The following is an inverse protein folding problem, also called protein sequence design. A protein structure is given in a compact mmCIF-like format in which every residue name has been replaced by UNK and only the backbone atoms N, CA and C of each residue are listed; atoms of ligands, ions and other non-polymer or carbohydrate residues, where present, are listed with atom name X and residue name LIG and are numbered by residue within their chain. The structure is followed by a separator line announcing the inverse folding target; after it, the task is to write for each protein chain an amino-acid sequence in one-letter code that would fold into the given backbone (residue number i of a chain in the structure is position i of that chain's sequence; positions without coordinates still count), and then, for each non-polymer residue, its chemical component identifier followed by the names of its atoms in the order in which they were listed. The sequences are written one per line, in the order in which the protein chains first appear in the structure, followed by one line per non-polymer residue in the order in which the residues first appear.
data_IF_896241869350
#
_entry.id   IF_896241869350
#
_cell.length_a   1.000
_cell.length_b   1.000
_cell.length_c   1.000
_cell.angle_alpha   90.00
_cell.angle_beta   90.00
_cell.angle_gamma   90.00
#
_symmetry.space_group_name_H-M   'P 1'
#
loop_
_entity.id
_entity.type
_entity.pdbx_description
1 polymer ?
#
# COMPACT_ATOMS: atom_id res chain seq x y z
N UNK A 1 -0.05 -24.99 4.71
CA UNK A 1 0.31 -26.68 4.33
C UNK A 1 -0.83 -27.06 3.59
N UNK A 2 0.03 -27.47 2.47
CA UNK A 2 -1.57 -28.63 2.04
C UNK A 2 -1.70 -29.53 2.59
N UNK A 3 -2.86 -29.91 3.14
CA UNK A 3 -3.33 -31.21 4.05
C UNK A 3 -3.12 -32.50 3.55
N UNK A 4 -3.22 -32.33 1.99
CA UNK A 4 -3.31 -33.32 0.74
C UNK A 4 -1.94 -34.03 0.50
N UNK A 5 -0.82 -32.90 0.46
CA UNK A 5 0.35 -33.30 0.28
C UNK A 5 1.67 -33.51 1.41
N UNK A 6 2.10 -34.45 2.02
CA UNK A 6 2.15 -34.45 3.37
C UNK A 6 4.13 -33.84 2.92
N UNK A 7 4.46 -33.64 1.87
CA UNK A 7 5.43 -33.18 1.19
C UNK A 7 5.94 -31.69 1.58
N UNK A 8 4.47 -30.92 1.19
CA UNK A 8 4.21 -29.47 1.25
C UNK A 8 4.87 -28.55 2.38
N UNK A 9 5.23 -29.35 3.61
CA UNK A 9 5.73 -28.40 4.46
C UNK A 9 7.56 -28.08 4.52
N UNK A 10 7.52 -27.41 4.77
CA UNK A 10 8.95 -26.23 4.73
C UNK A 10 10.25 -27.67 5.85
N UNK A 11 11.14 -27.81 5.09
CA UNK A 11 12.50 -28.68 6.02
C UNK A 11 13.22 -27.35 6.18
N UNK A 12 13.25 -26.13 5.33
CA UNK A 12 13.70 -25.43 6.24
C UNK A 12 13.71 -23.96 5.19
N UNK A 13 14.15 -22.70 5.83
CA UNK A 13 13.68 -21.61 5.11
C UNK A 13 15.51 -20.52 4.79
N UNK A 14 15.66 -20.04 3.67
CA UNK A 14 16.56 -19.35 3.22
C UNK A 14 16.59 -17.53 3.21
N UNK A 15 17.42 -17.03 4.16
CA UNK A 15 17.08 -15.69 4.45
C UNK A 15 17.94 -14.97 3.52
N UNK A 16 17.25 -14.22 2.47
CA UNK A 16 17.87 -13.34 1.47
C UNK A 16 18.26 -11.72 2.02
N UNK A 17 19.60 -11.16 2.35
CA UNK A 17 19.54 -9.93 2.48
C UNK A 17 20.15 -8.70 1.27
N UNK A 18 19.33 -7.34 1.58
CA UNK A 18 20.18 -6.37 0.77
C UNK A 18 20.03 -5.22 1.82
N UNK A 19 21.10 -4.70 1.64
CA UNK A 19 21.58 -3.27 2.28
C UNK A 19 21.42 -2.59 1.26
N UNK A 20 20.89 -1.43 1.79
CA UNK A 20 20.76 -0.08 0.83
C UNK A 20 20.29 -0.22 -0.36
N UNK A 21 20.24 0.63 -1.21
CA UNK A 21 20.14 0.37 -3.07
C UNK A 21 20.77 -0.84 -3.78
N UNK A 22 21.63 -1.85 -2.68
CA UNK A 22 22.47 -2.51 -3.09
C UNK A 22 21.66 -4.22 -3.43
N UNK A 23 22.12 -5.01 -4.26
CA UNK A 23 21.34 -6.15 -4.52
C UNK A 23 21.14 -7.01 -3.19
N UNK A 24 20.07 -7.94 -3.39
CA UNK A 24 19.93 -9.37 -2.58
C UNK A 24 21.39 -10.14 -2.39
N UNK A 25 22.00 -10.77 -1.55
CA UNK A 25 22.80 -11.67 -1.31
C UNK A 25 22.38 -12.58 -1.70
N UNK A 26 23.30 -14.21 -1.88
CA UNK A 26 22.98 -15.36 -2.59
C UNK A 26 21.93 -16.31 -1.73
N UNK A 27 21.36 -15.58 -0.25
CA UNK A 27 20.38 -15.98 0.57
C UNK A 27 21.97 -16.93 1.64
N UNK A 28 21.33 -17.12 2.96
CA UNK A 28 21.49 -17.89 3.66
C UNK A 28 20.99 -18.86 4.84
N UNK A 29 20.46 -20.55 4.48
CA UNK A 29 20.29 -21.39 5.40
C UNK A 29 19.99 -20.94 6.61
N UNK A 30 18.72 -20.59 6.91
CA UNK A 30 18.79 -20.37 8.30
C UNK A 30 18.59 -22.25 9.45
N UNK A 31 19.72 -22.33 9.73
CA UNK A 31 19.85 -23.63 10.57
C UNK A 31 19.47 -23.37 12.12
N UNK A 32 19.80 -22.56 12.74
CA UNK A 32 19.07 -22.20 14.36
C UNK A 32 17.49 -20.98 14.01
N UNK A 33 16.53 -21.84 13.88
CA UNK A 33 15.22 -21.00 14.45
C UNK A 33 14.59 -21.11 16.02
N UNK A 34 14.86 -20.43 16.73
CA UNK A 34 13.74 -20.35 17.57
C UNK A 34 12.01 -20.82 17.55
N UNK A 35 11.75 -21.57 17.82
CA UNK A 35 10.23 -21.85 18.13
C UNK A 35 9.80 -20.95 19.06
N UNK A 36 9.80 -19.16 18.83
CA UNK A 36 9.40 -18.44 20.37
C UNK A 36 7.39 -18.11 19.98
N UNK A 37 6.94 -18.04 20.95
CA UNK A 37 5.31 -17.76 20.50
C UNK A 37 4.32 -18.53 19.68
N UNK A 38 4.74 -19.67 19.15
CA UNK A 38 4.58 -20.05 17.72
C UNK A 38 4.99 -19.79 16.32
N UNK A 39 5.61 -19.02 16.35
CA UNK A 39 7.09 -18.55 14.87
C UNK A 39 7.71 -18.95 14.89
N UNK A 40 8.49 -18.99 14.01
CA UNK A 40 10.08 -18.68 13.98
C UNK A 40 11.22 -17.59 13.90
N UNK A 41 12.11 -17.19 14.83
CA UNK A 41 12.95 -16.27 14.88
C UNK A 41 14.67 -16.37 14.50
N UNK A 42 15.38 -15.67 13.99
CA UNK A 42 16.75 -15.85 13.94
C UNK A 42 16.90 -13.95 13.54
N UNK A 43 18.39 -13.68 14.40
CA UNK A 43 18.95 -13.01 14.77
C UNK A 43 20.11 -12.24 13.50
N UNK A 44 19.69 -10.91 13.26
CA UNK A 44 21.37 -10.89 12.28
C UNK A 44 21.18 -9.09 12.64
N UNK A 45 22.82 -9.32 12.32
CA UNK A 45 23.43 -7.61 12.69
C UNK A 45 23.49 -7.00 11.80
N UNK A 46 22.98 -5.02 12.28
CA UNK A 46 22.78 -4.30 11.41
C UNK A 46 23.58 -3.15 11.72
N UNK A 47 23.81 -2.06 10.48
CA UNK A 47 24.95 -1.02 11.28
C UNK A 47 23.35 0.16 10.96
N UNK A 48 23.90 1.04 12.06
CA UNK A 48 23.01 2.25 11.95
C UNK A 48 23.93 3.36 10.69
N UNK A 49 22.63 3.94 10.20
CA UNK A 49 22.63 4.36 9.21
C UNK A 49 22.36 3.98 7.59
N UNK A 50 21.91 2.59 7.75
CA UNK A 50 21.61 1.91 6.64
C UNK A 50 20.49 1.14 7.41
N UNK A 51 20.00 0.64 5.62
CA UNK A 51 18.48 0.09 5.75
C UNK A 51 18.63 -1.13 5.42
N UNK A 52 18.51 -2.54 6.19
CA UNK A 52 18.25 -3.47 5.15
C UNK A 52 17.16 -4.15 5.44
N UNK A 53 16.73 -4.89 4.02
CA UNK A 53 15.95 -5.18 3.71
C UNK A 53 16.10 -6.84 3.25
N UNK A 54 14.66 -7.84 4.31
CA UNK A 54 15.04 -8.61 3.91
C UNK A 54 13.99 -9.69 3.45
N UNK A 55 13.95 -10.70 2.60
CA UNK A 55 12.97 -11.99 2.29
C UNK A 55 13.51 -12.89 2.59
N UNK A 56 12.55 -14.29 2.94
CA UNK A 56 12.81 -15.38 3.27
C UNK A 56 11.88 -16.76 2.08
N UNK A 57 12.88 -17.46 1.95
CA UNK A 57 11.96 -18.33 0.83
C UNK A 57 11.98 -19.54 1.70
N UNK A 58 10.87 -20.36 1.64
CA UNK A 58 10.89 -21.50 2.56
C UNK A 58 11.71 -22.80 1.24
N UNK A 59 12.17 -23.91 1.76
CA UNK A 59 12.33 -25.00 0.72
C UNK A 59 11.79 -26.48 1.40
N UNK A 60 12.22 -27.34 0.70
CA UNK A 60 12.12 -29.08 0.84
C UNK A 60 12.66 -29.87 -0.24
N UNK A 61 12.33 -30.92 -0.07
CA UNK A 61 13.09 -31.69 -1.30
C UNK A 61 12.60 -31.44 -2.76
N UNK A 62 11.29 -31.10 -2.74
CA UNK A 62 11.09 -30.47 -4.11
C UNK A 62 11.10 -29.31 -4.46
N UNK A 63 11.94 -28.39 -3.68
CA UNK A 63 12.41 -26.82 -3.98
C UNK A 63 11.60 -26.08 -3.56
N UNK A 64 11.81 -24.53 -3.54
CA UNK A 64 10.98 -23.48 -3.30
C UNK A 64 10.46 -22.80 -3.42
N UNK A 65 9.87 -22.53 -2.51
CA UNK A 65 8.84 -21.16 -2.61
C UNK A 65 8.86 -20.07 -3.38
N UNK A 66 7.63 -19.54 -3.82
CA UNK A 66 7.97 -17.81 -3.68
C UNK A 66 8.49 -17.22 -2.71
N UNK A 67 9.25 -15.99 -3.04
CA UNK A 67 9.83 -15.34 -1.75
C UNK A 67 8.65 -14.21 -0.64
N UNK A 68 8.52 -14.52 0.80
CA UNK A 68 7.76 -13.40 1.22
C UNK A 68 7.75 -11.78 0.34
N UNK A 69 6.78 -11.38 0.85
CA UNK A 69 7.47 -9.74 0.74
C UNK A 69 8.69 -9.57 1.11
N UNK A 70 8.62 -8.25 1.08
CA UNK A 70 10.55 -7.52 1.74
C UNK A 70 10.28 -6.52 2.93
N UNK A 71 10.86 -6.95 3.98
CA UNK A 71 10.48 -6.36 5.18
C UNK A 71 11.84 -5.60 5.55
N UNK A 72 12.09 -4.31 5.44
CA UNK A 72 12.94 -3.66 6.38
C UNK A 72 13.06 -2.76 7.93
N UNK A 73 14.51 -2.64 8.07
CA UNK A 73 15.05 -1.97 9.49
C UNK A 73 16.05 -1.18 8.90
N UNK A 74 15.55 -0.04 9.58
CA UNK A 74 17.18 1.04 9.75
C UNK A 74 17.24 1.67 11.37
N UNK A 75 18.52 1.98 11.59
CA UNK A 75 18.34 2.65 12.72
C UNK A 75 18.69 4.06 12.52
N UNK A 76 18.45 5.30 12.78
CA UNK A 76 19.11 6.62 12.67
C UNK A 76 20.47 6.68 13.36
N UNK A 77 20.91 7.49 12.46
CA UNK A 77 22.17 7.30 13.32
C UNK A 77 22.32 8.65 14.80
N UNK A 78 21.25 9.69 14.47
CA UNK A 78 20.90 10.26 15.91
C UNK A 78 19.54 10.03 16.00
N UNK A 79 19.06 8.97 16.09
CA UNK A 79 17.64 8.77 16.40
C UNK A 79 17.29 9.35 17.92
N UNK A 80 16.47 10.28 17.22
CA UNK A 80 15.44 10.32 18.50
C UNK A 80 14.92 9.07 19.85
N UNK A 81 15.33 9.40 20.71
CA UNK A 81 14.90 8.30 21.77
C UNK A 81 13.33 8.19 21.99
N UNK A 82 12.65 6.90 21.85
CA UNK A 82 11.48 6.53 22.13
C UNK A 82 10.77 6.62 20.99
N UNK A 83 11.21 7.35 19.64
CA UNK A 83 10.53 7.68 18.35
C UNK A 83 10.57 6.94 16.83
N UNK A 84 10.53 5.44 16.99
CA UNK A 84 10.70 4.97 16.75
C UNK A 84 9.08 4.43 15.21
N UNK A 85 9.54 3.92 13.89
CA UNK A 85 7.96 3.80 13.20
C UNK A 85 8.29 2.47 13.12
N UNK A 86 6.91 2.26 12.83
CA UNK A 86 6.73 0.79 12.84
C UNK A 86 6.29 1.23 11.05
N UNK A 87 6.51 0.06 10.34
CA UNK A 87 6.53 0.51 8.82
C UNK A 87 5.23 -0.90 8.66
N UNK A 88 4.28 -1.18 8.30
CA UNK A 88 3.08 -1.97 7.83
C UNK A 88 2.97 -2.01 6.52
N UNK A 89 3.53 -2.70 5.83
CA UNK A 89 3.41 -3.36 4.04
C UNK A 89 2.05 -4.14 4.58
N UNK A 90 0.64 -3.05 4.08
CA UNK A 90 -0.49 -3.74 4.02
C UNK A 90 -0.77 -3.67 1.99
N UNK A 91 -0.03 -3.68 1.27
CA UNK A 91 -0.15 -3.64 -0.39
C UNK A 91 0.44 -4.81 -0.40
N UNK A 92 -0.35 -6.07 -0.88
CA UNK A 92 0.41 -7.36 -0.97
C UNK A 92 -0.69 -7.83 -2.13
N UNK A 93 -1.97 -7.12 -2.77
CA UNK A 93 -2.46 -7.33 -3.64
C UNK A 93 -1.78 -7.42 -5.06
N UNK A 94 -2.27 -8.40 -5.92
CA UNK A 94 -1.88 -8.74 -7.07
C UNK A 94 -3.39 -9.55 -7.79
N UNK A 95 -3.64 -8.98 -8.79
CA UNK A 95 -5.13 -8.97 -9.09
C UNK A 95 -5.44 -8.83 -10.80
N UNK A 96 -6.61 -9.33 -11.11
CA UNK A 96 -6.48 -8.37 -13.28
C UNK A 96 -7.04 -7.09 -12.90
N UNK A 97 -7.14 -6.75 -14.14
CA UNK A 97 -7.47 -5.32 -14.37
C UNK A 97 -9.29 -4.93 -14.25
N UNK A 98 -9.43 -4.46 -13.57
CA UNK A 98 -11.01 -3.82 -13.30
C UNK A 98 -11.81 -4.89 -14.60
N UNK A 99 -13.30 -4.96 -14.12
CA UNK A 99 -14.12 -5.43 -15.38
C UNK A 99 -15.66 -5.38 -15.20
N UNK A 100 -16.51 -5.39 -16.09
CA UNK A 100 -17.92 -5.23 -16.15
C UNK A 100 -17.82 -6.24 -16.95
N UNK A 101 -19.32 -6.92 -16.41
CA UNK A 101 -20.03 -7.75 -17.48
C UNK A 101 -21.73 -7.61 -17.50
N UNK A 102 -22.16 -7.27 -18.26
CA UNK A 102 -24.03 -7.29 -18.73
C UNK A 102 -24.02 -8.24 -20.06
N UNK A 103 -25.43 -8.11 -20.18
CA UNK A 103 -25.83 -9.17 -21.52
C UNK A 103 -24.91 -8.61 -23.17
N UNK A 104 -25.07 -7.02 -22.95
CA UNK A 104 -24.58 -6.68 -24.18
C UNK A 104 -22.86 -6.03 -24.55
N UNK A 105 -22.51 -5.62 -23.04
CA UNK A 105 -20.98 -5.20 -23.17
C UNK A 105 -20.06 -5.72 -22.31
N UNK A 106 -18.72 -5.96 -22.01
CA UNK A 106 -18.11 -6.62 -21.52
C UNK A 106 -16.62 -6.67 -21.63
N UNK A 107 -16.15 -6.43 -20.56
CA UNK A 107 -14.60 -6.04 -20.98
C UNK A 107 -14.02 -5.32 -19.65
N UNK A 108 -12.55 -5.22 -19.74
CA UNK A 108 -11.78 -4.56 -18.90
C UNK A 108 -11.51 -3.23 -18.86
N UNK A 109 -11.66 -2.16 -17.56
CA UNK A 109 -11.59 -1.08 -17.66
C UNK A 109 -10.32 -0.64 -17.11
N UNK A 110 -9.37 -0.38 -18.14
CA UNK A 110 -8.33 0.31 -17.73
C UNK A 110 -7.95 1.66 -17.04
N UNK A 111 -8.87 2.45 -17.33
CA UNK A 111 -9.31 3.60 -16.81
C UNK A 111 -9.75 3.54 -14.95
N UNK A 112 -10.16 2.51 -14.74
CA UNK A 112 -10.99 2.48 -13.49
C UNK A 112 -9.86 1.52 -12.89
N UNK A 113 -9.30 0.83 -13.34
CA UNK A 113 -8.01 -0.47 -12.47
C UNK A 113 -7.25 -0.94 -13.19
N UNK A 114 -6.14 -0.90 -13.70
CA UNK A 114 -5.30 -2.10 -14.96
C UNK A 114 -4.73 -3.04 -14.20
N UNK A 115 -5.29 -3.49 -12.99
CA UNK A 115 -4.94 -4.44 -12.03
C UNK A 115 -3.33 -3.77 -10.89
N UNK A 116 -2.89 -5.01 -10.90
CA UNK A 116 -1.65 -5.42 -10.30
C UNK A 116 -0.75 -6.80 -10.37
N UNK A 117 -0.17 -6.51 -11.39
CA UNK A 117 0.96 -7.87 -11.68
C UNK A 117 1.69 -8.07 -10.86
N UNK A 118 1.71 -9.47 -10.37
CA UNK A 118 3.64 -10.07 -9.72
C UNK A 118 4.66 -9.30 -10.22
N UNK A 119 5.18 -8.43 -9.16
CA UNK A 119 6.51 -7.62 -10.16
C UNK A 119 6.31 -6.98 -10.92
N UNK A 120 6.03 -7.53 -11.98
CA UNK A 120 6.28 -6.49 -13.39
C UNK A 120 5.19 -7.81 -14.23
N UNK A 121 5.19 -7.16 -15.33
CA UNK A 121 4.50 -8.07 -16.41
C UNK A 121 4.57 -7.46 -18.10
N UNK A 122 4.90 -8.24 -18.72
CA UNK A 122 5.16 -7.75 -20.39
C UNK A 122 3.60 -8.57 -21.45
N UNK A 123 2.97 -9.32 -21.47
CA UNK A 123 1.75 -9.70 -21.69
C UNK A 123 0.66 -9.07 -22.24
N UNK A 124 0.56 -7.77 -21.78
CA UNK A 124 -0.77 -6.56 -22.05
C UNK A 124 -0.16 -5.77 -23.28
N UNK A 125 -1.39 -5.60 -23.93
CA UNK A 125 -1.25 -5.61 -25.41
C UNK A 125 -1.36 -3.88 -25.65
N UNK A 126 -2.54 -3.93 -25.13
CA UNK A 126 -3.08 -2.00 -24.75
C UNK A 126 -4.62 -2.01 -24.13
N UNK A 127 -5.20 -0.73 -24.38
CA UNK A 127 -6.59 -0.60 -23.71
C UNK A 127 -7.56 -1.44 -24.82
N UNK A 128 -9.01 -1.79 -24.31
CA UNK A 128 -9.70 -2.56 -24.74
C UNK A 128 -10.49 -1.68 -25.40
N UNK A 129 -11.29 -1.62 -26.52
CA UNK A 129 -11.89 -0.48 -27.25
C UNK A 129 -13.12 -0.56 -27.83
N UNK A 130 -13.50 -2.18 -28.40
CA UNK A 130 -14.41 -2.88 -28.53
C UNK A 130 -16.02 -4.28 -27.03
N UNK A 131 -15.82 -3.69 -27.11
CA UNK A 131 -17.22 -3.67 -25.09
C UNK A 131 -18.09 -4.78 -25.69
N UNK A 132 -18.84 -4.29 -27.31
CA UNK A 132 -20.12 -4.95 -27.43
C UNK A 132 -19.43 -7.15 -27.90
N UNK A 133 -21.12 -7.35 -26.89
CA UNK A 133 -20.73 -8.61 -27.05
C UNK A 133 -21.15 -8.78 -28.82
N UNK A 134 -22.02 -8.53 -29.31
CA UNK A 134 -22.26 -9.04 -30.91
C UNK A 134 -22.00 -8.70 -31.89
N UNK A 135 -20.59 -7.91 -31.87
CA UNK A 135 -19.68 -7.55 -32.87
C UNK A 135 -18.89 -8.46 -33.17
N UNK A 136 -18.97 -9.19 -34.18
CA UNK A 136 -18.41 -10.56 -35.03
C UNK A 136 -16.78 -10.22 -35.42
N UNK A 137 -15.79 -10.61 -35.81
CA UNK A 137 -14.55 -11.00 -36.18
C UNK A 137 -15.05 -10.92 -37.41
N UNK A 138 -14.39 -9.51 -38.46
CA UNK A 138 -14.42 -9.89 -39.79
C UNK A 138 -13.28 -10.05 -40.42
N UNK A 139 -11.85 -9.60 -39.76
CA UNK A 139 -10.98 -9.49 -40.18
C UNK A 139 -9.96 -8.93 -39.17
N UNK A 140 -8.59 -8.85 -39.66
CA UNK A 140 -7.68 -8.25 -38.35
C UNK A 140 -8.06 -6.63 -38.09
N UNK A 141 -8.06 -5.86 -39.14
CA UNK A 141 -8.52 -4.64 -39.39
C UNK A 141 -9.96 -4.12 -38.31
N UNK A 142 -10.69 -5.24 -38.04
CA UNK A 142 -11.65 -5.36 -37.23
C UNK A 142 -12.00 -6.57 -36.87
N UNK A 143 -11.48 -6.64 -35.40
CA UNK A 143 -11.73 -8.06 -34.85
C UNK A 143 -12.43 -8.22 -33.91
N UNK A 144 -13.57 -7.12 -34.08
CA UNK A 144 -14.84 -7.62 -33.24
C UNK A 144 -14.41 -7.45 -31.77
N UNK A 145 -15.64 -7.98 -30.69
CA UNK A 145 -15.72 -7.98 -29.34
C UNK A 145 -14.18 -8.60 -28.76
N UNK A 146 -13.38 -8.04 -28.19
CA UNK A 146 -12.75 -7.75 -27.31
C UNK A 146 -11.14 -7.09 -28.21
N UNK A 147 -11.55 -6.48 -29.05
CA UNK A 147 -10.82 -5.84 -29.95
C UNK A 147 -10.01 -4.85 -29.00
N UNK A 148 -8.65 -4.48 -29.43
CA UNK A 148 -8.04 -3.93 -28.35
C UNK A 148 -6.51 -2.90 -28.83
N UNK A 149 -6.26 -1.88 -28.75
CA UNK A 149 -5.07 -1.47 -29.30
C UNK A 149 -3.40 -2.02 -28.97
N UNK A 150 -2.65 -1.70 -29.64
CA UNK A 150 -1.28 -3.20 -29.40
C UNK A 150 -0.09 -2.14 -29.41
N UNK A 151 -0.53 -0.68 -28.83
CA UNK A 151 0.39 0.72 -28.42
C UNK A 151 1.36 0.22 -27.09
N UNK A 152 1.12 -1.16 -26.03
CA UNK A 152 1.39 -1.63 -25.01
C UNK A 152 2.33 -3.08 -25.55
N UNK A 153 1.86 -3.62 -26.42
CA UNK A 153 2.42 -4.70 -26.85
C UNK A 153 4.98 -4.76 -26.53
N UNK A 154 4.60 -5.71 -25.53
CA UNK A 154 6.38 -5.90 -25.35
C UNK A 154 6.90 -4.76 -24.43
N UNK A 155 6.02 -3.85 -24.14
CA UNK A 155 6.33 -2.69 -22.93
C UNK A 155 5.89 -3.15 -21.28
N UNK A 156 7.26 -3.30 -20.94
CA UNK A 156 7.32 -3.42 -19.25
C UNK A 156 5.97 -2.90 -18.35
N UNK A 157 5.08 -3.24 -17.82
CA UNK A 157 4.01 -3.07 -17.12
C UNK A 157 4.72 -3.27 -15.60
N UNK A 158 4.93 -2.33 -14.64
CA UNK A 158 5.14 -2.37 -13.15
C UNK A 158 4.03 -2.97 -12.29
N UNK A 159 4.08 -3.96 -11.46
CA UNK A 159 3.27 -4.71 -10.72
C UNK A 159 3.52 -4.56 -9.15
N UNK A 160 3.05 -5.44 -8.35
CA UNK A 160 3.84 -5.20 -6.76
C UNK A 160 4.64 -5.99 -6.95
N UNK A 161 5.71 -5.24 -6.42
CA UNK A 161 7.46 -5.15 -5.81
C UNK A 161 7.44 -6.02 -4.42
N UNK A 162 6.27 -5.60 -3.31
CA UNK A 162 6.44 -5.89 -2.46
C UNK A 162 7.57 -5.47 -1.44
N UNK A 163 8.50 -4.24 -1.54
CA UNK A 163 9.49 -3.66 -1.59
C UNK A 163 9.49 -2.37 -1.03
N UNK A 164 7.90 -1.34 -0.56
CA UNK A 164 7.56 -0.62 -0.28
C UNK A 164 8.00 0.25 0.49
N UNK A 165 8.27 -1.23 1.98
CA UNK A 165 8.87 -0.78 3.21
C UNK A 165 10.15 -0.04 3.49
N UNK A 166 10.91 -0.24 2.25
CA UNK A 166 12.03 0.40 1.67
C UNK A 166 12.33 1.60 1.52
N UNK A 167 11.32 1.75 0.30
CA UNK A 167 10.88 3.00 -0.43
C UNK A 167 10.62 4.11 1.06
N UNK A 168 9.54 3.53 2.17
CA UNK A 168 9.01 4.84 3.23
C UNK A 168 10.51 5.05 4.07
N UNK A 169 10.86 3.47 4.33
CA UNK A 169 12.35 3.82 4.93
C UNK A 169 13.30 4.59 4.58
N UNK A 170 13.52 4.57 3.24
CA UNK A 170 14.42 5.80 3.01
C UNK A 170 14.25 7.07 3.51
N UNK A 171 13.12 7.07 3.25
CA UNK A 171 12.63 8.76 3.39
C UNK A 171 12.60 8.93 5.12
N UNK A 172 12.28 7.83 6.15
CA UNK A 172 12.17 7.79 7.77
C UNK A 172 13.70 8.00 7.97
N UNK A 173 14.97 7.59 7.52
CA UNK A 173 15.70 7.10 7.93
C UNK A 173 16.35 8.67 7.61
N UNK A 174 16.64 9.62 6.43
CA UNK A 174 16.60 11.08 5.75
C UNK A 174 15.82 11.62 6.37
N UNK A 175 14.62 11.43 7.25
CA UNK A 175 13.98 12.47 8.25
C UNK A 175 14.45 12.31 9.62
N UNK A 176 15.94 11.39 9.69
CA UNK A 176 16.47 10.95 11.23
C UNK A 176 16.02 10.29 11.93
N UNK A 177 14.57 9.54 11.79
CA UNK A 177 13.83 8.55 12.18
C UNK A 177 14.41 7.30 12.06
N UNK A 178 14.32 6.15 13.43
CA UNK A 178 14.64 4.82 13.03
C UNK A 178 13.24 4.34 12.70
N UNK A 179 13.16 3.09 12.27
CA UNK A 179 11.85 2.31 11.71
C UNK A 179 12.41 0.83 11.66
N UNK A 180 11.57 0.01 11.95
CA UNK A 180 11.11 -1.35 11.20
C UNK A 180 9.98 -2.14 10.62
N UNK A 181 10.06 -2.85 9.85
CA UNK A 181 8.66 -3.36 9.22
C UNK A 181 8.02 -4.19 9.15
N UNK A 182 7.07 -4.50 9.16
CA UNK A 182 6.29 -5.62 9.05
C UNK A 182 5.36 -5.95 8.30
N UNK A 183 4.31 -7.21 7.73
CA UNK A 183 3.57 -7.39 7.43
C UNK A 183 1.82 -6.91 8.27
N UNK A 184 1.37 -6.71 7.17
CA UNK A 184 -0.11 -6.47 7.58
C UNK A 184 -0.58 -7.37 8.78
N UNK A 185 -0.34 -9.13 8.22
CA UNK A 185 -0.97 -9.97 9.18
C UNK A 185 -0.09 -10.02 10.49
N UNK A 186 1.25 -9.83 10.56
CA UNK A 186 1.53 -9.84 11.66
C UNK A 186 1.53 -8.80 12.48
N UNK A 187 1.26 -7.50 12.31
CA UNK A 187 0.70 -6.43 12.93
C UNK A 187 -0.91 -6.48 13.63
N UNK A 188 -1.85 -7.53 12.75
CA UNK A 188 -3.30 -7.43 12.75
C UNK A 188 -3.42 -8.64 14.58
N UNK A 189 -2.40 -9.27 14.25
CA UNK A 189 -2.28 -10.47 15.76
C UNK A 189 -1.10 -10.12 16.68
N UNK A 190 -0.28 -8.95 16.69
CA UNK A 190 0.87 -8.58 17.36
C UNK A 190 1.40 -9.61 18.00
N UNK A 191 1.69 -10.41 16.42
CA UNK A 191 2.62 -11.58 17.02
C UNK A 191 4.48 -11.31 17.63
N UNK A 192 4.66 -10.28 17.32
CA UNK A 192 6.02 -9.52 17.95
C UNK A 192 6.16 -8.46 18.58
N UNK A 193 5.21 -8.12 19.75
CA UNK A 193 4.75 -6.85 20.68
C UNK A 193 4.71 -5.55 19.52
N UNK A 194 3.82 -5.75 18.41
CA UNK A 194 4.00 -3.88 17.47
C UNK A 194 3.11 -2.69 17.86
N UNK A 195 2.76 -3.07 19.37
CA UNK A 195 2.07 -1.88 19.74
C UNK A 195 2.63 -1.13 20.40
N UNK A 196 4.52 -1.16 20.89
CA UNK A 196 4.93 -0.28 21.41
C UNK A 196 5.61 0.86 20.45
N UNK A 197 5.14 1.35 19.31
CA UNK A 197 5.94 2.34 18.32
C UNK A 197 5.27 3.38 18.91
N UNK A 198 6.41 4.39 18.15
CA UNK A 198 5.84 6.05 18.77
C UNK A 198 4.42 6.48 17.37
N UNK A 199 4.54 5.81 15.97
CA UNK A 199 3.97 6.03 14.70
C UNK A 199 3.92 4.75 13.71
N UNK A 200 2.71 4.31 13.61
CA UNK A 200 2.60 2.98 12.69
C UNK A 200 2.08 3.77 11.40
N UNK A 201 2.99 3.54 9.94
CA UNK A 201 2.93 3.91 8.96
C UNK A 201 2.46 3.08 7.76
N UNK A 202 0.92 2.73 7.73
CA UNK A 202 0.45 2.06 6.89
C UNK A 202 0.32 2.13 5.34
N UNK A 203 1.23 1.61 5.22
CA UNK A 203 1.11 1.36 3.23
C UNK A 203 0.08 0.63 2.78
N UNK A 204 -0.59 0.89 2.17
CA UNK A 204 -1.99 0.80 1.35
C UNK A 204 -1.80 0.36 -0.04
N UNK A 205 -0.57 1.04 -0.67
CA UNK A 205 -0.97 1.29 -2.03
C UNK A 205 -1.76 1.67 -3.16
N UNK A 206 -2.19 0.10 -3.97
CA UNK A 206 -4.01 -0.16 -4.44
C UNK A 206 -4.50 -1.08 -4.12
N UNK A 207 -3.78 -1.11 -2.91
CA UNK A 207 -5.13 -2.64 -1.84
C UNK A 207 -6.33 -2.09 -2.44
N UNK A 208 -7.44 -3.11 -2.51
CA UNK A 208 -8.92 -3.23 -2.85
C UNK A 208 -9.41 -4.22 -2.75
N UNK A 209 -10.92 -4.12 -1.93
CA UNK A 209 -11.69 -5.57 -1.97
C UNK A 209 -11.12 -5.91 -3.45
N UNK A 210 -10.93 -7.07 -3.69
CA UNK A 210 -10.82 -7.71 -5.35
C UNK A 210 -11.56 -9.49 -4.85
N UNK A 211 -12.58 -9.61 -5.83
CA UNK A 211 -13.29 -10.84 -5.34
C UNK A 211 -12.09 -12.30 -5.99
N UNK A 212 -12.32 -13.05 -5.23
CA UNK A 212 -11.71 -14.52 -5.77
C UNK A 212 -12.13 -15.17 -7.01
N UNK A 213 -11.43 -16.11 -7.50
CA UNK A 213 -12.03 -16.83 -8.72
C UNK A 213 -13.41 -16.32 -9.14
N UNK A 214 -14.24 -17.69 -9.21
CA UNK A 214 -15.97 -16.68 -9.31
C UNK A 214 -16.84 -16.09 -8.31
N UNK A 215 -16.18 -15.80 -7.45
CA UNK A 215 -16.93 -15.21 -6.34
C UNK A 215 -17.46 -16.46 -5.21
N UNK A 216 -16.93 -17.46 -5.02
CA UNK A 216 -17.05 -18.70 -4.01
C UNK A 216 -16.24 -18.57 -3.40
N UNK A 217 -15.23 -17.79 -3.07
CA UNK A 217 -13.81 -17.41 -2.84
C UNK A 217 -14.67 -16.51 -1.85
N UNK A 218 -13.98 -16.56 -0.67
CA UNK A 218 -13.74 -14.96 -0.03
C UNK A 218 -12.96 -13.78 -0.36
N UNK A 219 -13.58 -12.35 -0.78
CA UNK A 219 -13.37 -11.50 -1.57
C UNK A 219 -11.36 -11.60 -1.19
N UNK A 220 -10.53 -10.84 -1.52
CA UNK A 220 -9.22 -10.52 -0.72
C UNK A 220 -9.20 -9.18 -0.63
N UNK A 221 -7.57 -9.15 -0.60
CA UNK A 221 -7.28 -7.64 -0.44
C UNK A 221 -7.75 -6.67 -0.14
N UNK A 222 -9.06 -6.50 0.73
CA UNK A 222 -10.03 -5.65 1.76
C UNK A 222 -8.73 -4.45 2.20
N UNK A 223 -9.30 -3.42 2.12
CA UNK A 223 -7.66 -2.09 2.20
C UNK A 223 -7.88 -2.35 4.05
N UNK A 224 -9.15 -2.58 4.28
CA UNK A 224 -8.54 -2.42 5.81
C UNK A 224 -9.44 -3.96 6.32
N UNK A 225 -9.30 -4.75 6.13
CA UNK A 225 -10.11 -6.15 7.01
C UNK A 225 -10.25 -5.87 8.48
N UNK A 226 -10.95 -6.31 9.75
CA UNK A 226 -11.73 -6.29 10.27
C UNK A 226 -10.30 -6.67 11.97
N UNK A 227 -9.18 -7.52 11.54
CA UNK A 227 -7.93 -7.37 12.56
C UNK A 227 -7.31 -6.57 12.20
N UNK A 228 -7.41 -5.33 10.57
CA UNK A 228 -6.20 -4.42 10.93
C UNK A 228 -6.68 -3.04 11.60
N UNK A 229 -8.09 -2.74 11.33
CA UNK A 229 -9.06 -1.96 11.95
C UNK A 229 -8.91 -2.27 13.21
N UNK A 230 -8.79 -3.05 13.90
CA UNK A 230 -9.01 -3.42 15.56
C UNK A 230 -7.04 -2.97 15.96
N UNK A 231 -6.40 -3.75 15.13
CA UNK A 231 -5.09 -2.87 15.36
C UNK A 231 -4.77 -1.84 15.86
N UNK A 232 -4.82 -1.07 14.50
CA UNK A 232 -4.84 0.62 14.06
C UNK A 232 -5.73 1.36 15.49
N UNK A 233 -6.94 0.90 15.27
CA UNK A 233 -7.98 1.21 17.04
C UNK A 233 -7.06 1.20 17.88
N UNK A 234 -6.62 -0.03 18.39
CA UNK A 234 -5.89 -0.83 19.83
C UNK A 234 -4.81 0.32 19.67
N UNK A 235 -3.55 0.33 18.70
CA UNK A 235 -2.76 1.19 18.50
C UNK A 235 -2.75 2.81 18.69
N UNK A 236 -4.12 3.51 18.18
CA UNK A 236 -4.08 4.97 18.36
C UNK A 236 -5.07 5.11 19.63
N UNK A 237 -5.09 4.34 20.51
CA UNK A 237 -6.42 4.42 21.61
C UNK A 237 -5.08 4.58 22.96
N UNK A 238 -3.95 3.64 22.63
CA UNK A 238 -2.65 3.47 23.05
C UNK A 238 -2.02 5.19 22.98
N UNK A 239 -2.46 5.88 22.21
CA UNK A 239 -1.82 7.30 21.71
C UNK A 239 -0.53 7.22 20.87
N UNK A 240 -0.54 6.05 20.05
CA UNK A 240 0.43 5.41 18.41
C UNK A 240 -0.48 6.46 17.54
N UNK A 241 0.69 7.52 16.71
CA UNK A 241 0.38 7.77 15.62
C UNK A 241 0.13 7.21 14.50
N UNK A 242 -0.82 7.48 13.59
CA UNK A 242 -1.13 6.81 12.71
C UNK A 242 -0.60 7.22 11.21
N UNK A 243 -0.32 7.22 10.39
CA UNK A 243 0.01 7.59 8.92
C UNK A 243 -0.51 6.52 7.90
N UNK A 244 -1.35 6.55 7.19
CA UNK A 244 -2.04 5.89 5.72
C UNK A 244 -1.70 6.68 4.80
N UNK A 245 -1.42 5.67 3.51
CA UNK A 245 -1.65 6.26 2.41
C UNK A 245 -1.87 5.11 1.47
N UNK A 246 -2.80 5.82 0.46
CA UNK A 246 -3.26 4.54 -0.91
C UNK A 246 -4.14 5.23 -1.46
N UNK A 247 -4.27 4.33 -2.73
CA UNK A 247 -5.22 5.24 -3.74
C UNK A 247 -6.47 4.64 -3.46
N UNK A 248 -7.03 3.80 -2.58
CA UNK A 248 -8.38 3.43 -2.71
C UNK A 248 -8.94 3.08 -0.91
N UNK A 249 -8.30 4.37 0.11
CA UNK A 249 -8.37 3.97 0.85
C UNK A 249 -9.78 4.61 1.40
N UNK A 250 -10.35 5.20 0.81
CA UNK A 250 -11.84 5.70 0.56
C UNK A 250 -13.01 4.61 0.01
N UNK A 251 -12.43 4.35 -1.46
CA UNK A 251 -13.30 3.70 -2.24
C UNK A 251 -13.53 2.33 -2.09
N UNK A 252 -12.36 1.75 -1.15
CA UNK A 252 -12.85 0.64 -0.89
C UNK A 252 -13.68 0.47 0.31
N UNK A 253 -14.51 1.41 1.42
CA UNK A 253 -15.36 1.95 1.91
C UNK A 253 -16.84 2.04 1.92
N UNK A 254 -17.00 2.93 0.37
CA UNK A 254 -17.75 3.61 0.43
C UNK A 254 -18.41 3.20 -1.04
N UNK A 255 -17.42 3.02 -1.75
CA UNK A 255 -17.88 2.32 -3.03
C UNK A 255 -16.58 0.65 -3.35
N UNK A 256 -17.21 0.35 -4.91
CA UNK A 256 -16.10 -0.92 -5.26
C UNK A 256 -15.86 -0.68 -6.38
N UNK A 257 -14.62 -1.01 -6.89
CA UNK A 257 -13.67 -1.25 -7.87
C UNK A 257 -14.27 -2.16 -8.76
N UNK A 258 -14.80 -3.16 -7.93
CA UNK A 258 -15.05 -4.32 -8.75
C UNK A 258 -16.46 -5.02 -8.18
N UNK A 259 -16.86 -5.86 -9.30
CA UNK A 259 -18.17 -6.37 -9.08
C UNK A 259 -18.62 -7.31 -7.97
N UNK A 260 -17.91 -7.34 -6.78
CA UNK A 260 -18.19 -7.56 -5.36
C UNK A 260 -19.52 -7.84 -4.65
N UNK A 261 -19.67 -8.51 -3.99
CA UNK A 261 -21.37 -8.17 -3.26
C UNK A 261 -21.01 -7.44 -1.64
N UNK A 262 -22.14 -6.63 -1.84
CA UNK A 262 -22.15 -5.58 -0.63
C UNK A 262 -22.02 -5.94 0.78
N UNK A 263 -21.14 -6.27 1.34
CA UNK A 263 -21.21 -6.75 3.28
C UNK A 263 -21.58 -5.26 3.91
N UNK A 264 -22.00 -5.03 3.80
CA UNK A 264 -23.12 -3.28 4.89
C UNK A 264 -22.82 -3.07 6.05
N UNK A 265 -22.75 -4.29 7.06
CA UNK A 265 -22.08 -4.19 8.43
C UNK A 265 -20.27 -3.70 8.25
N UNK A 266 -19.69 -4.49 7.14
CA UNK A 266 -18.73 -4.15 7.24
C UNK A 266 -18.19 -2.72 6.50
N UNK A 267 -18.71 -2.48 6.05
CA UNK A 267 -19.45 -0.81 5.34
C UNK A 267 -19.42 -0.20 6.80
N UNK A 268 -20.19 -0.58 7.01
CA UNK A 268 -20.72 0.70 8.19
C UNK A 268 -19.48 0.70 9.59
N UNK A 269 -19.25 -0.20 9.68
CA UNK A 269 -18.25 0.12 10.44
C UNK A 269 -16.88 0.20 10.24
N UNK A 270 -16.67 0.01 9.31
CA UNK A 270 -14.84 0.36 8.33
C UNK A 270 -15.35 1.77 7.98
N UNK A 271 -16.52 2.55 7.81
CA UNK A 271 -16.83 3.83 7.57
C UNK A 271 -16.50 4.80 9.32
N UNK A 272 -17.18 3.75 10.39
CA UNK A 272 -17.11 4.69 11.44
C UNK A 272 -15.74 4.57 11.72
N UNK A 273 -14.83 3.64 11.49
CA UNK A 273 -13.30 3.41 11.47
C UNK A 273 -12.74 4.51 10.89
N UNK A 274 -12.83 4.88 9.80
CA UNK A 274 -11.99 6.11 9.12
C UNK A 274 -12.17 7.19 9.35
N UNK A 275 -13.86 7.46 10.18
CA UNK A 275 -14.68 9.20 10.25
C UNK A 275 -13.26 9.50 11.69
N UNK A 276 -13.68 8.34 12.68
CA UNK A 276 -13.41 8.24 14.42
C UNK A 276 -11.63 8.02 14.07
N UNK A 277 -11.36 7.32 14.03
CA UNK A 277 -9.79 6.83 14.26
C UNK A 277 -8.81 7.88 13.13
N UNK A 278 -9.48 7.26 11.66
CA UNK A 278 -8.55 8.40 10.75
C UNK A 278 -8.84 10.11 10.35
N UNK A 279 -9.94 10.45 10.89
CA UNK A 279 -10.51 11.54 10.98
C UNK A 279 -10.92 11.88 9.32
N UNK A 280 -11.28 11.22 8.33
CA UNK A 280 -11.15 11.44 7.18
C UNK A 280 -13.07 10.82 6.47
N UNK A 281 -13.53 11.10 5.51
CA UNK A 281 -14.82 10.85 4.91
C UNK A 281 -13.86 10.72 3.36
N UNK A 282 -14.82 9.95 2.36
CA UNK A 282 -14.41 9.44 1.04
C UNK A 282 -15.18 10.71 0.36
N UNK A 283 -14.80 11.37 -0.76
CA UNK A 283 -16.02 11.96 -1.58
C UNK A 283 -15.75 11.58 -3.32
N UNK A 284 -14.42 10.87 -3.74
CA UNK A 284 -14.56 10.41 -4.90
C UNK A 284 -13.11 9.65 -5.11
N UNK A 285 -13.64 8.44 -6.09
CA UNK A 285 -12.39 7.95 -6.70
C UNK A 285 -11.81 8.26 -7.81
N UNK A 286 -12.11 9.58 -8.05
CA UNK A 286 -11.45 10.16 -9.74
C UNK A 286 -11.36 11.41 -9.47
N UNK A 287 -10.29 11.44 -8.32
CA UNK A 287 -9.82 12.86 -7.56
C UNK A 287 -8.96 13.83 -8.28
N UNK A 288 -8.39 13.23 -9.15
CA UNK A 288 -7.33 13.87 -10.25
C UNK A 288 -7.08 13.27 -11.61
N UNK A 289 -6.52 13.58 -12.47
CA UNK A 289 -5.75 12.95 -13.86
C UNK A 289 -4.99 13.83 -13.95
N UNK A 290 -3.80 14.52 -13.08
CA UNK A 290 -2.68 15.00 -13.76
C UNK A 290 -1.24 14.27 -12.72
N UNK A 291 -1.82 13.86 -11.64
CA UNK A 291 -0.56 12.84 -10.71
C UNK A 291 0.07 14.50 -9.99
N UNK A 292 -0.38 14.78 -9.71
CA UNK A 292 0.25 16.31 -8.79
C UNK A 292 -0.82 17.15 -7.86
N UNK A 293 -0.02 17.04 -6.38
CA UNK A 293 -0.90 17.53 -5.13
C UNK A 293 0.42 18.87 -4.96
N UNK A 294 -0.28 19.88 -4.35
CA UNK A 294 0.15 20.83 -3.94
C UNK A 294 -0.40 21.00 -2.49
N UNK A 295 -0.16 22.09 -1.38
CA UNK A 295 -0.42 21.91 -0.01
C UNK A 295 -1.05 22.92 0.06
N UNK A 296 -2.33 22.61 1.54
CA UNK A 296 -2.56 23.88 1.83
C UNK A 296 -2.71 23.92 3.25
N UNK A 297 -2.61 25.52 3.37
CA UNK A 297 -1.83 26.05 4.60
C UNK A 297 -2.83 25.63 5.37
N UNK A 298 -2.70 25.25 6.89
CA UNK A 298 -3.38 25.09 8.05
C UNK A 298 -2.53 25.25 9.26
N UNK A 299 -3.36 25.30 10.32
CA UNK A 299 -2.84 25.82 11.52
C UNK A 299 -1.71 24.92 11.94
N UNK A 300 -1.96 23.50 11.32
CA UNK A 300 -1.58 22.26 12.58
C UNK A 300 0.05 21.62 11.85
N UNK A 301 -0.06 22.00 10.24
CA UNK A 301 1.16 21.07 10.17
C UNK A 301 2.00 22.50 9.32
N UNK A 302 3.25 22.78 8.95
CA UNK A 302 4.07 23.41 9.08
C UNK A 302 4.86 22.73 6.99
N UNK A 303 4.49 23.71 6.30
CA UNK A 303 4.95 23.43 5.00
C UNK A 303 6.03 24.45 4.73
N UNK A 304 6.86 25.12 5.35
CA UNK A 304 7.69 25.97 4.76
C UNK A 304 9.23 25.45 4.31
N UNK A 305 9.36 24.10 4.37
CA UNK A 305 10.48 23.41 3.82
C UNK A 305 10.22 22.51 2.30
N UNK A 306 8.58 22.33 1.85
CA UNK A 306 8.53 21.22 1.25
C UNK A 306 7.81 21.99 -0.27
N UNK A 307 8.41 21.07 -1.09
CA UNK A 307 8.93 22.36 -2.56
C UNK A 307 7.41 21.47 -3.25
N UNK A 308 6.46 22.29 -3.73
CA UNK A 308 5.36 21.83 -4.43
C UNK A 308 5.57 22.63 -6.41
N UNK A 309 4.75 21.50 -6.74
CA UNK A 309 4.24 20.36 -6.74
C UNK A 309 4.68 20.18 -6.30
N UNK A 310 4.13 18.54 -6.04
CA UNK A 310 4.55 17.34 -5.89
C UNK A 310 3.86 16.23 -6.75
N UNK A 311 4.74 15.74 -7.54
CA UNK A 311 4.39 14.76 -8.41
C UNK A 311 4.42 13.31 -8.13
N UNK A 312 3.42 12.29 -8.42
CA UNK A 312 3.51 10.70 -8.19
C UNK A 312 2.71 10.41 -9.63
N UNK A 313 3.61 8.83 -9.76
CA UNK A 313 3.17 8.08 -11.00
C UNK A 313 1.85 7.82 -10.95
N UNK A 314 1.20 8.56 -11.54
CA UNK A 314 -0.67 8.38 -12.89
C UNK A 314 -0.54 7.72 -13.56
N UNK A 315 0.30 8.02 -14.42
CA UNK A 315 0.52 6.62 -16.23
C UNK A 315 1.26 5.71 -15.67
N UNK A 316 1.03 5.02 -16.87
CA UNK A 316 1.90 4.04 -16.69
C UNK A 316 3.56 3.96 -16.79
N UNK A 317 4.32 3.54 -16.38
CA UNK A 317 6.05 3.97 -16.59
C UNK A 317 6.54 2.26 -16.02
N UNK A 318 7.99 2.55 -16.41
CA UNK A 318 8.83 1.48 -16.06
C UNK A 318 9.39 1.40 -14.79
N UNK A 319 9.35 2.27 -13.77
CA UNK A 319 9.74 2.58 -12.41
C UNK A 319 8.81 1.53 -11.42
N UNK A 320 7.31 1.97 -11.67
CA UNK A 320 6.68 1.20 -10.22
C UNK A 320 5.40 1.58 -10.64
N UNK A 321 4.40 0.52 -10.35
CA UNK A 321 2.55 0.68 -10.26
C UNK A 321 2.58 2.04 -10.65
N UNK A 322 1.49 2.25 -11.34
CA UNK A 322 0.62 3.67 -11.75
C UNK A 322 -0.90 3.68 -10.98
N UNK A 323 -0.86 5.08 -10.36
CA UNK A 323 -1.90 4.95 -10.10
C UNK A 323 -3.12 5.83 -10.67
N UNK A 324 -4.55 5.24 -11.65
CA UNK A 324 -5.34 5.65 -12.44
C UNK A 324 -6.29 6.58 -11.50
N UNK A 325 -6.98 6.09 -10.43
CA UNK A 325 -8.08 6.85 -9.88
C UNK A 325 -7.83 6.58 -8.25
N UNK A 326 -6.89 8.42 -8.08
CA UNK A 326 -6.23 8.54 -6.97
C UNK A 326 -7.76 9.04 -6.16
N UNK A 327 -7.86 8.64 -4.61
CA UNK A 327 -8.88 8.76 -3.86
C UNK A 327 -9.06 10.62 -3.66
N UNK A 328 -10.31 11.11 -3.10
CA UNK A 328 -10.54 12.18 -3.18
C UNK A 328 -11.10 12.01 -1.30
N UNK A 329 -10.78 13.25 -0.36
CA UNK A 329 -10.69 12.85 1.26
C UNK A 329 -11.00 13.60 1.92
N UNK A 330 -12.62 13.95 2.64
CA UNK A 330 -12.72 15.19 3.11
C UNK A 330 -12.50 15.05 4.79
N UNK A 331 -12.08 15.85 5.47
CA UNK A 331 -12.17 16.03 7.07
C UNK A 331 -13.66 15.38 7.29
N UNK A 332 -13.85 14.48 8.02
CA UNK A 332 -15.25 13.61 9.07
C UNK A 332 -15.53 14.83 9.69
N UNK A 333 -14.89 15.81 10.58
CA UNK A 333 -15.31 16.63 11.73
C UNK A 333 -14.18 17.68 12.11
N UNK A 334 -14.54 18.57 12.70
CA UNK A 334 -13.54 19.68 13.24
C UNK A 334 -12.47 19.34 13.56
N UNK A 335 -12.03 18.31 14.18
CA UNK A 335 -10.61 17.63 14.64
C UNK A 335 -9.76 17.20 13.45
N UNK A 336 -10.63 17.45 12.14
CA UNK A 336 -9.68 16.93 10.85
C UNK A 336 -9.46 18.27 10.06
N UNK A 337 -8.45 18.46 9.53
CA UNK A 337 -8.11 19.34 8.46
C UNK A 337 -7.52 18.56 7.11
N UNK A 338 -7.66 19.75 5.79
CA UNK A 338 -7.02 19.49 4.97
C UNK A 338 -5.57 20.35 4.83
N UNK A 339 -4.25 18.83 4.29
CA UNK A 339 -2.94 19.48 4.65
C UNK A 339 -2.43 19.26 2.69
N UNK A 340 -3.28 18.81 1.63
CA UNK A 340 -2.82 18.51 0.63
C UNK A 340 -4.53 18.58 -0.52
N UNK A 341 -3.75 18.76 -1.74
CA UNK A 341 -5.11 19.16 -2.63
C UNK A 341 -4.58 18.54 -4.11
N UNK A 342 -5.21 18.10 -4.40
CA UNK A 342 -5.12 17.88 -6.58
C UNK A 342 -4.93 18.97 -6.99
N UNK A 343 -3.50 19.19 -7.60
CA UNK A 343 -3.77 20.52 -8.79
C UNK A 343 -5.04 20.82 -9.35
N UNK A 344 -5.20 19.89 -10.37
CA UNK A 344 -6.26 20.20 -11.81
C UNK A 344 -7.58 20.36 -10.87
N UNK A 345 -7.92 19.81 -9.67
CA UNK A 345 -9.09 19.69 -9.41
C UNK A 345 -9.83 20.39 -7.96
N UNK A 346 -8.65 20.66 -7.31
CA UNK A 346 -8.60 21.06 -5.93
C UNK A 346 -9.57 20.23 -5.03
N UNK A 347 -9.12 18.94 -5.13
CA UNK A 347 -10.29 17.97 -4.64
C UNK A 347 -9.00 17.43 -3.41
N UNK A 348 -9.16 17.51 -2.25
CA UNK A 348 -8.74 17.08 -1.38
C UNK A 348 -7.71 15.92 -1.32
N UNK A 349 -6.58 15.44 -1.56
CA UNK A 349 -5.61 15.02 -1.61
C UNK A 349 -5.39 14.18 -0.23
N UNK A 350 -5.29 15.04 1.07
CA UNK A 350 -4.99 14.91 2.51
C UNK A 350 -5.27 15.18 3.66
N UNK A 351 -5.63 14.35 4.07
CA UNK A 351 -6.23 15.18 5.77
C UNK A 351 -5.44 14.59 7.09
N UNK A 352 -5.80 15.58 8.05
CA UNK A 352 -4.81 15.16 9.22
C UNK A 352 -5.69 15.16 10.24
N UNK A 353 -5.55 15.13 11.23
CA UNK A 353 -6.47 14.68 12.42
C UNK A 353 -6.09 14.75 13.67
N UNK A 354 -6.31 14.98 14.86
CA UNK A 354 -6.06 15.61 16.21
C UNK A 354 -7.08 14.73 16.94
N UNK A 355 -6.88 13.32 17.20
CA UNK A 355 -7.69 12.36 17.49
C UNK A 355 -7.16 12.90 19.33
N UNK A 356 -7.84 11.45 20.22
CA UNK A 356 -7.94 11.78 21.58
C UNK A 356 -6.46 10.94 22.12
N UNK A 357 -5.45 11.75 22.31
CA UNK A 357 -3.87 11.34 22.81
C UNK A 357 -3.14 10.88 21.31
N UNK A 358 -3.80 10.86 20.64
CA UNK A 358 -2.77 10.48 18.61
C UNK A 358 -3.18 11.72 17.71
N UNK A 359 -2.43 11.38 16.84
CA UNK A 359 -2.27 12.06 15.45
C UNK A 359 -2.57 10.92 14.22
N UNK A 360 -3.26 11.39 13.51
CA UNK A 360 -3.26 10.77 12.06
C UNK A 360 -3.50 11.63 10.74
N UNK A 361 -2.56 11.15 9.52
CA UNK A 361 -2.77 11.69 8.37
C UNK A 361 -3.07 10.55 7.76
N UNK A 362 -3.99 11.02 6.55
CA UNK A 362 -4.06 9.96 5.60
C UNK A 362 -3.93 10.37 4.32
N UNK A 363 -3.61 10.26 3.13
CA UNK A 363 -3.21 10.35 1.84
C UNK A 363 -4.05 9.60 0.67
N UNK A 364 -5.09 9.86 0.08
CA UNK A 364 -5.41 9.18 -1.49
C UNK A 364 -4.63 9.25 -2.66
N UNK A 365 -3.12 9.10 -1.94
CA UNK A 365 -2.31 8.31 -2.76
C UNK A 365 -1.42 7.51 -2.00
N UNK A 366 -0.66 7.12 -2.69
CA UNK A 366 0.29 6.09 -2.00
C UNK A 366 1.86 6.97 -1.91
N UNK A 367 2.51 7.20 -1.25
CA UNK A 367 3.66 7.68 -0.43
C UNK A 367 4.82 7.23 -1.86
N UNK A 368 4.74 5.88 -1.92
CA UNK A 368 5.92 5.24 -2.52
C UNK A 368 6.00 5.11 -3.68
N UNK A 369 4.86 6.35 -4.49
CA UNK A 369 5.07 6.18 -6.12
C UNK A 369 4.73 7.70 -6.26
N UNK A 370 5.36 8.61 -5.10
CA UNK A 370 5.83 9.85 -5.59
C UNK A 370 7.55 9.88 -6.31
N UNK A 371 7.67 10.52 -7.49
CA UNK A 371 8.25 10.53 -8.07
C UNK A 371 9.68 11.03 -7.90
N UNK A 372 9.78 12.34 -6.78
CA UNK A 372 11.25 12.44 -6.39
C UNK A 372 11.04 12.36 -4.74
N UNK A 373 12.41 11.75 -5.14
CA UNK A 373 12.59 11.46 -3.29
C UNK A 373 13.11 12.42 -1.99
N UNK A 374 13.31 13.58 -2.36
CA UNK A 374 13.31 14.69 -1.63
C UNK A 374 11.97 15.00 -1.00
N UNK A 375 10.87 15.34 -1.92
CA UNK A 375 9.79 15.70 -2.15
C UNK A 375 9.02 14.77 -1.28
N UNK A 376 9.68 13.20 -1.52
CA UNK A 376 8.83 12.32 -0.72
C UNK A 376 9.33 12.58 0.85
N UNK A 377 10.43 12.54 0.87
CA UNK A 377 11.25 13.01 2.25
C UNK A 377 10.76 14.23 3.33
N UNK A 378 10.64 15.49 2.20
CA UNK A 378 9.93 16.28 2.79
C UNK A 378 8.69 16.14 3.36
N UNK A 379 7.86 15.57 2.69
CA UNK A 379 6.45 14.95 3.00
C UNK A 379 6.11 14.18 3.89
N UNK A 380 6.81 12.86 4.12
CA UNK A 380 7.26 12.70 5.33
C UNK A 380 7.71 13.25 6.39
N UNK A 381 8.67 14.34 6.32
CA UNK A 381 8.75 15.49 7.39
C UNK A 381 8.06 16.13 8.19
N UNK A 382 7.19 17.03 7.07
CA UNK A 382 5.92 17.55 7.26
C UNK A 382 4.98 16.57 8.48
N UNK A 383 4.83 15.46 8.11
CA UNK A 383 3.87 14.72 8.81
C UNK A 383 4.31 14.14 9.96
N UNK A 384 5.31 13.71 10.35
CA UNK A 384 6.51 13.40 11.43
C UNK A 384 6.38 14.47 12.44
N UNK A 385 6.76 15.65 11.98
CA UNK A 385 6.56 16.97 12.56
C UNK A 385 4.71 17.52 13.22
N UNK A 386 4.68 17.09 12.51
CA UNK A 386 2.77 17.08 13.03
C UNK A 386 2.50 16.39 14.17
N UNK A 387 3.16 14.66 13.97
CA UNK A 387 3.03 14.03 14.92
C UNK A 387 3.73 14.27 16.33
N UNK A 388 4.47 14.81 16.33
CA UNK A 388 5.53 15.19 17.15
C UNK A 388 4.98 16.37 18.08
N UNK A 389 4.20 17.34 17.85
CA UNK A 389 3.89 18.49 18.27
C UNK A 389 2.69 18.30 19.39
N UNK A 390 3.00 17.54 20.22
CA UNK A 390 1.69 16.88 21.27
C UNK A 390 2.01 18.21 22.08
N UNK A 391 1.28 18.67 21.74
CA UNK A 391 0.96 19.38 23.15
C UNK A 391 -0.09 18.72 24.23
N UNK A 392 0.83 18.07 25.14
CA UNK A 392 0.26 17.64 25.84
C UNK A 392 -0.51 17.96 27.55
#
# INVERSE_FOLDING_TARGET
PDTLEQTASPEGFILYTRMDDGSFDNGRIIKNFKKEKGGFSTEVSIHKGHIYSYKIVAYNEGGKSFPSEILSVGIAPDAAQNKTVLVVNNFDRVAPPAWFDTPSYAGFDDKLDRGVPYICEINRIGEMYQFRRDMPWTDDDNPGFGGSYTDEAGHIMQGNTFDYPYIHGKALLKAGYSFCSASAKAFETDSTNLRNFWTADIICGKQVTTPAGRGTMPDRFRVFPKGLVNAITSFASNGGNVLVSGANIGTDLWDKVYPTATDSTYQADAQAFAKNILGYKWLTNYASRCGQVGTMQNKKMDFSAISCPIAFYQQPNDYIYNVETPDGILPANNAASIFLRYTDTDISAGVCFDGKGYRSASLGFPIEVIKDDDARTELMKVILNYFNNTNK
#
